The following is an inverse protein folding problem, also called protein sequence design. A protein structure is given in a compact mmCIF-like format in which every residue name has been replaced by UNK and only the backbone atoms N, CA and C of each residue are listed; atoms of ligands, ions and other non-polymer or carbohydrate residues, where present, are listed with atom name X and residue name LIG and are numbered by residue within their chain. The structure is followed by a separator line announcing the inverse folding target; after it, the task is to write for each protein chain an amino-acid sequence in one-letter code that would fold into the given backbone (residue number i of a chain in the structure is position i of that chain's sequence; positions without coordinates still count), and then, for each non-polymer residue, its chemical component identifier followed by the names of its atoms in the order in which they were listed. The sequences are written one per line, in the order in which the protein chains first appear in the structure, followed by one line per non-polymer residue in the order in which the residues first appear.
data_IF_973033564867
#
_entry.id   IF_973033564867
#
_cell.length_a   1.000
_cell.length_b   1.000
_cell.length_c   1.000
_cell.angle_alpha   90.00
_cell.angle_beta   90.00
_cell.angle_gamma   90.00
#
_symmetry.space_group_name_H-M   'P 1'
#
loop_
_entity.id
_entity.type
_entity.pdbx_description
1 polymer ?
#
# COMPACT_ATOMS: atom_id res chain seq x y z
N UNK A 1 15.50 -12.39 2.64
CA UNK A 1 15.78 -12.20 3.94
C UNK A 1 14.46 -12.45 4.54
N UNK A 2 14.07 -12.71 5.62
CA UNK A 2 12.40 -12.77 5.74
C UNK A 2 12.26 -11.77 6.88
N UNK A 3 10.68 -11.34 5.95
CA UNK A 3 10.78 -9.82 5.86
C UNK A 3 9.61 -9.74 7.61
N UNK A 4 10.77 -9.51 8.66
CA UNK A 4 9.86 -9.42 9.70
C UNK A 4 8.71 -8.24 9.48
N UNK A 5 7.80 -8.47 9.61
CA UNK A 5 6.16 -7.70 9.72
C UNK A 5 6.08 -7.33 11.58
N UNK A 6 6.66 -5.73 11.13
CA UNK A 6 6.40 -5.41 12.93
C UNK A 6 5.33 -4.79 13.11
N UNK A 7 4.44 -5.39 14.42
CA UNK A 7 3.22 -4.86 14.41
C UNK A 7 3.03 -3.54 14.40
N UNK A 8 2.25 -2.36 14.13
CA UNK A 8 1.94 -0.94 14.26
C UNK A 8 1.36 -1.49 15.67
N UNK A 9 1.80 0.43 15.93
CA UNK A 9 1.39 1.19 17.31
C UNK A 9 0.13 1.09 17.69
N UNK A 10 -0.54 0.77 18.82
CA UNK A 10 -2.10 0.54 18.74
C UNK A 10 -2.91 1.95 18.00
N UNK A 11 -2.11 3.10 18.30
CA UNK A 11 -2.74 4.36 17.78
C UNK A 11 -2.27 4.76 16.53
N UNK A 12 -2.24 3.80 15.51
CA UNK A 12 -1.40 3.72 14.67
C UNK A 12 -2.52 4.72 13.27
N UNK A 13 -2.74 5.52 12.92
CA UNK A 13 -3.67 6.68 12.07
C UNK A 13 -3.92 5.60 10.69
N UNK A 14 -4.62 5.94 10.11
CA UNK A 14 -4.62 5.16 8.50
C UNK A 14 -4.15 6.58 8.04
N UNK A 15 -3.48 6.34 6.86
CA UNK A 15 -2.94 7.20 5.82
C UNK A 15 -3.96 8.07 5.15
N UNK A 16 -4.88 7.35 5.00
CA UNK A 16 -6.30 8.27 4.18
C UNK A 16 -7.38 9.01 4.86
N UNK A 17 -7.68 8.45 5.87
CA UNK A 17 -8.88 9.05 7.00
C UNK A 17 -8.47 9.67 8.17
N UNK A 18 -7.14 9.18 8.77
CA UNK A 18 -6.77 9.85 10.12
C UNK A 18 -7.25 9.07 11.10
N UNK A 19 -8.31 8.00 10.49
CA UNK A 19 -8.96 6.75 12.26
C UNK A 19 -7.89 5.73 12.46
N UNK A 20 -7.62 5.75 13.60
CA UNK A 20 -7.37 4.24 14.46
C UNK A 20 -7.62 3.19 13.34
N UNK A 21 -6.43 2.38 12.82
CA UNK A 21 -6.41 0.81 11.83
C UNK A 21 -7.22 0.27 12.42
N UNK A 22 -7.26 -0.25 14.03
CA UNK A 22 -7.23 -1.44 14.71
C UNK A 22 -8.15 -0.97 14.88
N UNK A 23 -9.63 -0.31 14.76
CA UNK A 23 -11.04 -0.04 14.60
C UNK A 23 -11.98 -0.75 13.89
N UNK A 24 -10.74 -1.41 12.96
CA UNK A 24 -11.00 -1.64 11.24
C UNK A 24 -10.37 -3.23 11.00
N UNK A 25 -10.45 -3.61 9.89
CA UNK A 25 -9.83 -4.53 8.68
C UNK A 25 -8.39 -3.69 8.50
N UNK A 26 -7.37 -3.55 8.89
CA UNK A 26 -6.16 -2.78 8.74
C UNK A 26 -5.60 -3.55 7.48
N UNK A 27 -4.97 -3.10 6.36
CA UNK A 27 -4.22 -3.34 5.49
C UNK A 27 -2.79 -2.44 5.68
N UNK A 28 -1.76 -2.88 5.79
CA UNK A 28 -0.30 -2.80 5.38
C UNK A 28 0.54 -2.54 4.33
N UNK A 29 0.67 -1.72 3.53
CA UNK A 29 1.10 -1.37 2.24
C UNK A 29 2.55 -1.28 2.63
N UNK A 30 3.84 -1.98 2.00
CA UNK A 30 5.00 -2.09 2.07
C UNK A 30 5.68 -1.47 0.33
N UNK A 31 5.75 -0.41 0.09
CA UNK A 31 7.02 -0.27 -0.85
C UNK A 31 8.58 -0.57 -1.11
N UNK A 32 8.80 -1.64 -1.86
CA UNK A 32 9.79 -2.08 -0.93
C UNK A 32 11.13 -1.40 -2.62
N UNK A 33 10.20 -0.59 -3.18
CA UNK A 33 11.14 0.53 -4.45
C UNK A 33 12.15 1.31 -3.77
N UNK A 34 11.85 1.88 -2.63
CA UNK A 34 12.58 2.67 -2.30
C UNK A 34 12.95 2.39 -0.78
N UNK A 35 14.72 2.07 -0.70
CA UNK A 35 14.56 1.30 0.89
C UNK A 35 13.95 0.63 1.84
N UNK A 36 13.12 -0.02 0.92
CA UNK A 36 11.94 -0.82 2.21
C UNK A 36 11.64 0.47 3.32
N UNK A 37 11.30 1.49 3.11
CA UNK A 37 10.70 2.79 3.88
C UNK A 37 9.18 1.94 5.37
N UNK A 38 9.17 2.69 5.65
CA UNK A 38 7.98 2.49 6.74
C UNK A 38 7.01 1.92 6.12
N UNK A 39 6.45 0.92 6.47
CA UNK A 39 4.95 0.64 5.85
C UNK A 39 4.26 1.54 5.89
N UNK A 40 3.22 1.86 5.24
CA UNK A 40 2.03 2.60 5.16
C UNK A 40 0.54 1.66 5.59
N UNK A 41 -0.51 2.67 6.43
CA UNK A 41 -1.36 1.52 7.45
C UNK A 41 -2.47 2.09 6.43
N UNK A 42 -3.54 1.08 6.01
CA UNK A 42 -5.33 1.65 5.94
C UNK A 42 -5.96 1.61 7.03
N UNK A 43 -7.12 1.88 6.57
CA UNK A 43 -8.11 0.99 7.93
C UNK A 43 -9.22 0.09 7.30
N UNK A 44 -8.76 -0.63 6.02
CA UNK A 44 -9.91 -1.15 5.16
C UNK A 44 -9.08 -0.66 3.44
N UNK A 45 -9.30 -1.77 2.75
CA UNK A 45 -9.38 -1.81 1.14
C UNK A 45 -10.22 -0.59 0.89
N UNK A 46 -11.06 0.13 1.25
CA UNK A 46 -11.37 1.44 0.57
C UNK A 46 -10.75 2.71 0.85
N UNK A 47 -10.05 2.70 2.18
CA UNK A 47 -9.26 3.71 2.17
C UNK A 47 -8.19 3.67 1.37
N UNK A 48 -7.28 2.03 1.16
CA UNK A 48 -6.65 2.09 0.24
C UNK A 48 -6.73 2.06 -1.20
N UNK A 49 -7.63 2.17 -1.36
CA UNK A 49 -8.26 2.00 -3.03
C UNK A 49 -8.45 4.16 -3.21
N UNK A 50 -8.77 4.36 -2.15
CA UNK A 50 -9.29 6.35 -2.55
C UNK A 50 -7.54 6.25 -2.30
N UNK A 51 -7.41 6.14 -1.17
CA UNK A 51 -5.77 6.81 -1.50
C UNK A 51 -4.99 6.37 -2.90
N UNK A 52 -5.17 5.51 -3.74
CA UNK A 52 -4.24 5.13 -4.65
C UNK A 52 -4.64 6.31 -5.96
N UNK A 53 -6.11 6.48 -5.95
CA UNK A 53 -6.67 6.81 -7.23
C UNK A 53 -6.45 8.50 -6.88
N UNK A 54 -6.30 9.14 -5.92
CA UNK A 54 -6.37 10.19 -5.44
C UNK A 54 -5.02 10.73 -6.12
N UNK A 55 -3.61 9.85 -5.40
CA UNK A 55 -2.59 10.13 -5.82
C UNK A 55 -2.26 9.86 -7.02
N UNK A 56 -2.88 9.01 -7.81
CA UNK A 56 -2.65 8.75 -9.22
C UNK A 56 -1.72 7.17 -9.04
N UNK A 57 -1.88 6.23 -8.41
CA UNK A 57 -0.54 5.94 -7.61
C UNK A 57 -0.44 4.22 -8.61
N UNK A 58 -1.33 4.20 -9.57
CA UNK A 58 -1.13 3.38 -10.61
C UNK A 58 -0.64 3.49 -11.40
N UNK A 59 -0.48 4.96 -11.87
CA UNK A 59 0.46 5.70 -13.12
C UNK A 59 1.56 4.91 -12.88
N UNK A 60 2.21 3.70 -13.80
CA UNK A 60 3.92 3.78 -13.86
C UNK A 60 4.01 1.87 -12.76
N UNK A 61 2.87 1.70 -12.28
CA UNK A 61 3.43 0.57 -11.00
C UNK A 61 2.81 -0.60 -11.99
N UNK A 62 4.33 -1.40 -11.77
CA UNK A 62 4.39 -2.67 -12.33
C UNK A 62 3.87 -3.26 -13.69
N UNK A 63 2.73 -3.11 -14.28
CA UNK A 63 2.41 -3.83 -15.57
C UNK A 63 3.14 -2.80 -16.76
N UNK A 64 4.44 -3.03 -16.71
CA UNK A 64 5.32 -2.62 -17.67
C UNK A 64 4.25 -2.72 -19.28
N UNK A 65 3.39 -2.31 -19.43
CA UNK A 65 2.66 -2.73 -20.81
C UNK A 65 3.09 -1.99 -22.31
N UNK A 66 4.48 -2.76 -22.49
CA UNK A 66 4.90 -2.97 -23.77
C UNK A 66 3.92 -3.29 -24.59
N UNK A 67 3.41 -2.40 -25.84
CA UNK A 67 2.84 -3.40 -26.81
C UNK A 67 3.35 -3.79 -28.07
N UNK A 68 4.93 -4.05 -27.63
CA UNK A 68 5.81 -5.28 -28.83
C UNK A 68 6.31 -5.94 -27.79
N UNK A 69 5.93 -6.17 -26.42
CA UNK A 69 6.24 -7.74 -25.72
C UNK A 69 4.58 -8.30 -25.49
N UNK A 70 4.48 -9.87 -26.27
CA UNK A 70 3.28 -10.71 -25.90
C UNK A 70 3.21 -10.94 -24.23
N UNK A 71 2.38 -10.10 -23.66
CA UNK A 71 1.77 -9.90 -22.42
C UNK A 71 1.96 -11.57 -21.98
N UNK A 72 1.98 -10.99 -20.42
CA UNK A 72 1.85 -12.26 -19.08
C UNK A 72 1.79 -13.42 -19.53
N UNK A 73 3.01 -14.21 -19.34
CA UNK A 73 2.98 -15.96 -18.72
C UNK A 73 2.75 -15.56 -17.41
#
# INVERSE_FOLDING_TARGET
MPTTVTTPDANEECAYCGSRIFDHDPICVRDCTDDCGSPTHFCNYACLSAHIEENDLTAGDACEWSPDEPGCS
#
